data_IF_595332985534
#
_entry.id   IF_595332985534
#
_cell.length_a   1.000
_cell.length_b   1.000
_cell.length_c   1.000
_cell.angle_alpha   90.00
_cell.angle_beta   90.00
_cell.angle_gamma   90.00
#
_symmetry.space_group_name_H-M   'P 1'
#
loop_
_entity.id
_entity.type
_entity.pdbx_description
1 polymer ?
#
# COMPACT_ATOMS: atom_id res chain seq x y z
N UNK A 1 5.05 -17.15 -11.31
CA UNK A 1 6.50 -17.09 -10.51
C UNK A 1 5.78 -17.96 -8.90
N UNK A 2 6.10 -19.56 -9.03
CA UNK A 2 6.13 -20.14 -7.64
C UNK A 2 7.04 -19.59 -6.62
N UNK A 3 6.26 -19.71 -5.81
CA UNK A 3 6.38 -19.14 -4.33
C UNK A 3 6.27 -20.66 -3.56
N UNK A 4 7.34 -21.16 -2.67
CA UNK A 4 7.82 -21.45 -2.04
C UNK A 4 7.53 -21.39 -0.35
N UNK A 5 6.42 -21.95 0.29
CA UNK A 5 6.57 -21.83 2.05
C UNK A 5 7.92 -21.53 2.75
N UNK A 6 8.90 -22.57 2.79
CA UNK A 6 10.37 -22.77 2.67
C UNK A 6 11.08 -21.49 2.89
N UNK A 7 10.92 -20.99 1.81
CA UNK A 7 11.47 -20.03 1.15
C UNK A 7 10.88 -18.18 1.17
N UNK A 8 9.45 -18.70 1.52
CA UNK A 8 8.83 -17.31 1.59
C UNK A 8 8.87 -16.21 2.67
N UNK A 9 8.94 -15.04 3.34
CA UNK A 9 8.81 -14.43 4.74
C UNK A 9 7.49 -14.41 4.78
N UNK A 10 6.67 -15.08 5.31
CA UNK A 10 5.41 -15.13 5.68
C UNK A 10 5.06 -15.90 6.86
N UNK A 11 5.22 -14.50 7.94
CA UNK A 11 5.09 -14.52 9.03
C UNK A 11 3.69 -14.32 9.99
N UNK A 12 2.87 -15.64 10.02
CA UNK A 12 1.68 -15.64 10.39
C UNK A 12 1.42 -15.29 11.83
N UNK A 13 0.19 -15.42 12.45
CA UNK A 13 -0.20 -14.82 13.64
C UNK A 13 -1.12 -16.25 13.95
N UNK A 14 -1.35 -16.33 15.06
CA UNK A 14 -2.61 -17.58 15.18
C UNK A 14 -3.80 -16.12 15.91
N UNK A 15 -3.79 -15.13 16.48
CA UNK A 15 -4.47 -14.12 17.31
C UNK A 15 -4.38 -13.00 16.56
N UNK A 16 -6.11 -11.98 15.98
CA UNK A 16 -5.52 -10.95 15.85
C UNK A 16 -5.40 -9.92 16.74
N UNK A 17 -4.65 -9.01 15.93
CA UNK A 17 -4.34 -7.61 17.00
C UNK A 17 -5.65 -6.73 17.87
N UNK A 18 -5.61 -6.89 18.55
CA UNK A 18 -6.64 -5.88 19.67
C UNK A 18 -7.29 -4.97 19.84
N UNK A 19 -6.44 -4.05 18.83
CA UNK A 19 -7.17 -2.81 18.13
C UNK A 19 -8.08 -3.25 16.20
N UNK A 20 -7.93 -4.28 15.83
CA UNK A 20 -7.79 -4.93 14.86
C UNK A 20 -9.81 -5.60 14.66
N UNK A 21 -10.76 -3.99 14.01
CA UNK A 21 -12.02 -4.40 14.04
C UNK A 21 -12.75 -4.97 12.80
N UNK A 22 -11.94 -4.66 11.24
CA UNK A 22 -12.74 -5.12 10.18
C UNK A 22 -12.15 -6.78 10.05
N UNK A 23 -13.22 -7.58 9.56
CA UNK A 23 -12.18 -8.82 9.18
C UNK A 23 -11.23 -9.13 8.42
N UNK A 24 -11.11 -7.98 7.47
CA UNK A 24 -10.13 -8.01 6.33
C UNK A 24 -8.87 -7.62 6.76
N UNK A 25 -8.97 -6.62 7.99
CA UNK A 25 -7.59 -6.51 8.64
C UNK A 25 -6.91 -7.30 9.65
N UNK A 26 -8.21 -7.96 10.16
CA UNK A 26 -7.72 -9.29 11.19
C UNK A 26 -7.04 -10.58 10.33
N UNK A 27 -7.73 -10.92 8.72
CA UNK A 27 -7.01 -11.57 8.28
C UNK A 27 -5.80 -11.14 7.89
N UNK A 28 -5.91 -10.02 7.29
CA UNK A 28 -4.52 -9.72 6.92
C UNK A 28 -3.44 -9.63 7.51
N UNK A 29 -3.77 -9.66 8.73
CA UNK A 29 -2.48 -9.47 9.79
C UNK A 29 -2.00 -10.82 10.02
N UNK A 30 -3.25 -11.76 10.13
CA UNK A 30 -3.00 -12.89 10.61
C UNK A 30 -2.58 -13.82 9.37
N UNK A 31 -3.12 -13.60 8.55
CA UNK A 31 -2.26 -14.57 7.61
C UNK A 31 -0.79 -13.44 6.74
N UNK A 32 -0.16 -13.00 7.60
CA UNK A 32 1.02 -12.84 7.30
C UNK A 32 1.42 -11.71 5.70
N UNK A 33 -0.14 -10.93 5.63
CA UNK A 33 0.36 -9.92 4.12
C UNK A 33 0.78 -8.57 4.80
N UNK A 34 0.29 -8.15 6.14
CA UNK A 34 0.44 -7.06 6.55
C UNK A 34 1.09 -6.70 7.75
N UNK A 35 1.66 -5.89 7.97
CA UNK A 35 2.36 -5.37 9.68
C UNK A 35 2.19 -3.57 9.99
N UNK A 36 1.90 -3.21 11.15
CA UNK A 36 1.75 -2.06 11.45
C UNK A 36 3.06 -1.55 11.86
N UNK A 37 3.92 -0.35 11.89
CA UNK A 37 5.08 0.06 11.62
C UNK A 37 4.63 1.18 12.89
N UNK A 38 3.90 1.90 12.74
CA UNK A 38 3.12 2.64 13.44
C UNK A 38 1.77 3.30 13.02
N UNK A 39 0.94 4.38 13.59
CA UNK A 39 -0.29 4.67 13.20
C UNK A 39 -0.38 5.10 12.23
N UNK A 40 -1.57 4.11 11.37
CA UNK A 40 -1.70 4.77 9.57
C UNK A 40 -0.42 4.57 9.09
N UNK A 41 0.87 3.86 9.29
CA UNK A 41 2.09 3.06 8.58
C UNK A 41 2.37 1.68 8.94
N UNK A 42 1.81 1.50 7.00
CA UNK A 42 1.96 0.13 7.32
C UNK A 42 2.58 -0.64 6.29
N UNK A 43 3.32 -1.77 6.49
CA UNK A 43 4.66 -2.56 5.43
C UNK A 43 3.57 -3.92 5.16
N UNK A 44 3.95 -3.67 3.97
CA UNK A 44 3.07 -5.04 3.04
C UNK A 44 4.46 -6.02 2.67
N UNK A 45 4.13 -6.99 3.75
CA UNK A 45 4.66 -8.32 3.43
C UNK A 45 4.52 -8.85 2.07
N UNK A 46 5.60 -10.10 1.48
CA UNK A 46 5.33 -10.68 0.12
C UNK A 46 4.30 -10.55 -0.27
N UNK A 47 3.47 -11.70 0.37
CA UNK A 47 1.99 -11.78 -0.01
C UNK A 47 1.16 -11.16 -0.18
N UNK A 48 0.93 -9.65 1.01
CA UNK A 48 -0.03 -8.67 0.57
C UNK A 48 0.79 -7.49 -0.49
N UNK A 49 2.35 -7.56 -0.69
CA UNK A 49 2.47 -6.67 -2.22
C UNK A 49 2.05 -7.31 -3.28
N UNK A 50 2.16 -8.80 -3.72
CA UNK A 50 2.09 -9.26 -4.70
C UNK A 50 0.30 -8.96 -4.72
N UNK A 51 -0.34 -9.31 -3.85
CA UNK A 51 -1.90 -8.74 -3.98
C UNK A 51 -1.86 -7.11 -4.28
N UNK A 52 -1.51 -6.60 -3.92
CA UNK A 52 -1.15 -4.83 -3.93
C UNK A 52 -1.03 -4.37 -5.56
N UNK A 53 0.12 -5.31 -5.75
CA UNK A 53 0.73 -5.18 -6.99
C UNK A 53 -0.39 -5.82 -8.49
N UNK A 54 -1.13 -6.78 -8.27
CA UNK A 54 -2.28 -7.25 -8.91
C UNK A 54 -3.37 -6.06 -8.87
N UNK A 55 -3.85 -5.16 -8.03
CA UNK A 55 -4.45 -3.95 -7.86
C UNK A 55 -3.99 -3.45 -8.71
N UNK A 56 -3.20 -2.94 -8.20
CA UNK A 56 -2.48 -1.48 -9.21
C UNK A 56 -2.29 -2.07 -10.74
N UNK A 57 -2.15 -3.38 -10.90
CA UNK A 57 -2.26 -3.66 -12.69
C UNK A 57 -3.42 -3.95 -13.29
N UNK A 58 -4.42 -4.06 -12.52
CA UNK A 58 -5.99 -3.87 -13.02
C UNK A 58 -6.19 -2.62 -13.09
N UNK A 59 -5.98 -1.34 -12.37
CA UNK A 59 -5.94 -0.22 -12.33
C UNK A 59 -5.58 0.32 -13.36
N UNK A 60 -4.34 0.03 -13.93
CA UNK A 60 -3.82 0.27 -14.73
C UNK A 60 -3.83 0.05 -16.31
N UNK A 61 -4.41 -1.36 -16.32
CA UNK A 61 -5.10 -1.58 -17.63
C UNK A 61 -6.47 -0.87 -17.70
N UNK A 62 -7.38 -0.72 -16.71
CA UNK A 62 -8.50 -0.03 -16.78
C UNK A 62 -8.04 1.79 -17.53
N UNK A 63 -6.89 2.36 -16.95
CA UNK A 63 -6.81 3.77 -17.03
C UNK A 63 -6.20 3.84 -18.41
N UNK A 64 -5.16 3.12 -18.74
CA UNK A 64 -4.64 3.03 -20.46
C UNK A 64 -5.63 2.71 -21.50
N UNK A 65 -6.95 2.22 -20.81
CA UNK A 65 -8.22 1.50 -22.05
C UNK A 65 -8.70 2.71 -22.49
N UNK A 66 -8.95 4.03 -21.18
CA UNK A 66 -9.66 5.18 -21.70
C UNK A 66 -8.44 6.46 -22.20
N UNK A 67 -7.47 5.82 -22.45
CA UNK A 67 -6.10 6.50 -22.92
C UNK A 67 -5.80 7.50 -22.21
N UNK A 68 -5.59 7.54 -20.86
CA UNK A 68 -4.50 8.24 -19.90
C UNK A 68 -3.09 7.56 -20.25
N UNK A 69 -2.27 8.40 -20.05
CA UNK A 69 -0.78 7.80 -20.08
C UNK A 69 0.00 8.40 -18.71
N UNK A 70 0.39 7.15 -18.43
CA UNK A 70 0.97 7.15 -16.96
C UNK A 70 2.32 7.53 -16.84
N UNK A 71 3.11 8.45 -15.93
CA UNK A 71 3.69 9.14 -15.70
C UNK A 71 3.83 8.77 -13.79
N UNK A 72 5.79 9.16 -13.90
CA UNK A 72 6.27 8.95 -12.32
C UNK A 72 6.68 10.16 -12.10
N UNK A 73 5.61 10.76 -11.29
CA UNK A 73 6.63 12.09 -10.80
C UNK A 73 7.45 11.93 -9.43
N UNK A 74 8.36 13.17 -9.16
CA UNK A 74 8.65 13.00 -7.76
C UNK A 74 7.72 12.96 -6.82
N UNK A 75 8.50 11.80 -5.46
CA UNK A 75 7.85 12.05 -4.20
C UNK A 75 8.06 13.36 -4.11
N UNK A 76 9.32 13.67 -3.34
CA UNK A 76 9.59 15.18 -2.69
C UNK A 76 9.20 16.53 -4.10
N UNK A 77 8.38 17.27 -3.52
CA UNK A 77 8.34 18.43 -4.13
C UNK A 77 8.40 19.39 -3.64
N UNK A 78 9.36 20.42 -4.41
CA UNK A 78 9.46 22.02 -3.98
C UNK A 78 8.58 22.92 -3.14
N UNK A 79 8.62 22.84 -2.23
CA UNK A 79 7.84 24.27 -1.64
C UNK A 79 7.10 25.51 -2.56
N UNK A 80 8.12 25.81 -3.45
CA UNK A 80 7.90 26.96 -4.28
C UNK A 80 6.59 26.35 -5.02
N UNK A 81 6.27 25.45 -5.35
CA UNK A 81 5.14 24.70 -6.08
C UNK A 81 4.43 25.00 -5.48
N UNK A 82 4.24 24.55 -4.42
CA UNK A 82 2.92 24.73 -3.05
C UNK A 82 2.34 26.48 -3.13
N UNK A 83 3.48 27.38 -2.82
CA UNK A 83 3.42 28.42 -3.17
C UNK A 83 2.57 29.20 -4.09
N UNK A 84 3.45 28.58 -5.00
CA UNK A 84 1.98 29.14 -6.58
C UNK A 84 0.64 28.58 -6.64
N UNK A 85 0.74 27.71 -6.20
CA UNK A 85 -1.03 27.13 -6.07
C UNK A 85 -1.53 27.36 -4.95
N UNK A 86 -1.20 28.39 -3.71
CA UNK A 86 -1.45 28.49 -2.64
C UNK A 86 -1.92 27.84 -1.56
N UNK A 87 -1.49 26.84 -2.04
CA UNK A 87 -1.64 25.70 -1.03
C UNK A 87 -0.35 24.94 -0.13
N UNK A 88 0.43 25.98 0.48
CA UNK A 88 1.14 26.12 1.22
C UNK A 88 1.29 26.09 2.91
N UNK A 89 -0.24 26.51 3.07
CA UNK A 89 -0.92 26.34 4.44
C UNK A 89 -1.56 24.97 4.58
N UNK A 90 -1.30 23.83 4.25
CA UNK A 90 -1.89 22.52 4.38
C UNK A 90 -0.81 21.96 5.11
N UNK A 91 -1.34 21.55 6.52
CA UNK A 91 -0.13 21.21 7.25
C UNK A 91 0.19 19.44 7.59
N UNK A 92 -1.71 19.38 7.02
CA UNK A 92 -1.68 17.81 7.19
C UNK A 92 -2.55 17.41 5.67
N UNK A 93 -1.89 16.45 4.98
CA UNK A 93 -1.93 15.33 4.05
C UNK A 93 -1.81 14.01 3.88
#
# INVERSE_FOLDING_TARGET
MIARASQLFLPTLRDAPADAEAVSHKLLVRGGFIRQVAAGVWTFLPLGWRVHRKVEQIIREEMDAIGCQEMLMPVLTPFELWQQSKRDFIEEL
#
